data_IF_161303988086
#
_entry.id   IF_161303988086
#
_cell.length_a   1.000
_cell.length_b   1.000
_cell.length_c   1.000
_cell.angle_alpha   90.00
_cell.angle_beta   90.00
_cell.angle_gamma   90.00
#
_symmetry.space_group_name_H-M   'P 1'
#
loop_
_entity.id
_entity.type
_entity.pdbx_description
1 polymer ?
#
# COMPACT_ATOMS: atom_id res chain seq x y z
N UNK A 1 23.69 -13.13 -5.04
CA UNK A 1 23.75 -14.50 -4.80
C UNK A 1 22.67 -15.12 -3.80
N UNK A 2 22.28 -16.24 -4.38
CA UNK A 2 20.74 -16.74 -3.53
C UNK A 2 21.36 -16.99 -1.84
N UNK A 3 20.51 -16.76 -1.12
CA UNK A 3 20.84 -17.17 0.12
C UNK A 3 21.22 -18.85 0.44
N UNK A 4 22.06 -18.99 0.80
CA UNK A 4 22.43 -20.39 1.37
C UNK A 4 21.37 -21.18 1.98
N UNK A 5 20.87 -22.49 1.20
CA UNK A 5 19.63 -22.80 1.70
C UNK A 5 18.12 -22.46 1.47
N UNK A 6 17.72 -21.56 0.72
CA UNK A 6 16.79 -20.89 0.03
C UNK A 6 16.24 -21.53 -1.26
N UNK A 7 15.55 -22.02 -1.53
CA UNK A 7 14.86 -22.36 -2.62
C UNK A 7 14.06 -21.71 -3.36
N UNK A 8 14.06 -21.24 -4.84
CA UNK A 8 13.24 -19.75 -4.99
C UNK A 8 12.73 -20.44 -6.30
N UNK A 9 11.56 -20.09 -6.34
CA UNK A 9 10.21 -20.69 -7.54
C UNK A 9 9.73 -20.15 -8.01
N UNK A 10 10.04 -19.30 -9.36
CA UNK A 10 8.79 -18.45 -10.11
C UNK A 10 7.55 -19.09 -10.30
N UNK A 11 6.59 -18.38 -10.03
CA UNK A 11 5.50 -18.85 -10.02
C UNK A 11 4.30 -17.65 -11.29
N UNK A 12 4.01 -18.26 -12.38
CA UNK A 12 3.16 -17.69 -12.82
C UNK A 12 1.48 -18.34 -13.57
N UNK A 13 0.55 -17.22 -13.11
CA UNK A 13 -0.96 -17.75 -13.29
C UNK A 13 -1.68 -16.53 -13.70
N UNK A 14 -2.55 -17.78 -14.29
CA UNK A 14 -3.79 -17.30 -14.80
C UNK A 14 -4.92 -16.47 -13.75
N UNK A 15 -5.60 -15.45 -13.97
CA UNK A 15 -6.21 -14.73 -13.08
C UNK A 15 -8.01 -15.53 -13.34
N UNK A 16 -9.08 -15.64 -12.50
CA UNK A 16 -10.14 -16.10 -13.21
C UNK A 16 -10.90 -14.81 -13.90
N UNK A 17 -10.27 -13.73 -13.72
CA UNK A 17 -10.33 -12.12 -14.93
C UNK A 17 -9.59 -11.91 -15.55
N UNK A 18 -8.09 -12.75 -16.10
CA UNK A 18 -7.58 -12.73 -17.12
C UNK A 18 -6.72 -13.58 -16.98
N UNK A 19 -6.28 -13.89 -18.69
CA UNK A 19 -5.67 -14.92 -19.40
C UNK A 19 -4.10 -14.43 -19.39
N UNK A 20 -3.07 -15.38 -19.89
CA UNK A 20 -1.95 -15.31 -20.42
C UNK A 20 -2.13 -14.26 -21.21
N UNK A 21 -1.05 -13.43 -21.48
CA UNK A 21 -0.67 -12.54 -22.87
C UNK A 21 -0.53 -12.97 -24.10
N UNK A 22 -0.97 -12.35 -25.10
CA UNK A 22 -0.07 -13.03 -25.95
C UNK A 22 0.76 -12.73 -26.49
N UNK A 23 2.02 -11.77 -25.68
CA UNK A 23 3.36 -11.90 -25.35
C UNK A 23 4.14 -13.47 -24.30
N UNK A 24 2.92 -13.64 -23.82
CA UNK A 24 3.24 -14.91 -22.71
C UNK A 24 3.51 -14.07 -21.47
N UNK A 25 3.19 -13.66 -20.96
CA UNK A 25 2.76 -12.85 -19.46
C UNK A 25 1.67 -13.17 -19.11
N UNK A 26 1.91 -14.09 -17.52
CA UNK A 26 1.01 -14.57 -17.11
C UNK A 26 0.51 -13.01 -15.98
N UNK A 27 -0.72 -13.12 -15.60
CA UNK A 27 -1.64 -11.75 -14.86
C UNK A 27 -0.63 -11.58 -13.54
N UNK A 28 -0.87 -12.96 -13.23
CA UNK A 28 -0.36 -13.16 -11.78
C UNK A 28 1.09 -13.74 -11.68
N UNK A 29 1.97 -13.22 -10.87
CA UNK A 29 3.37 -13.75 -10.77
C UNK A 29 3.91 -13.31 -9.25
N UNK A 30 4.56 -14.38 -9.22
CA UNK A 30 5.34 -14.07 -8.14
C UNK A 30 6.72 -14.83 -7.88
N UNK A 31 7.47 -14.60 -6.80
CA UNK A 31 8.64 -15.76 -6.39
C UNK A 31 8.12 -16.34 -4.79
N UNK A 32 8.05 -17.95 -4.71
CA UNK A 32 7.72 -18.70 -3.53
C UNK A 32 9.68 -18.98 -3.17
N UNK A 33 9.63 -18.67 -1.59
CA UNK A 33 11.21 -19.01 -1.13
C UNK A 33 10.65 -19.71 -0.06
N UNK A 34 11.46 -20.55 -0.14
CA UNK A 34 11.66 -21.64 1.49
C UNK A 34 13.27 -22.38 1.39
N UNK A 35 13.21 -23.40 2.83
CA UNK A 35 14.04 -23.62 2.81
C UNK A 35 14.32 -25.01 2.11
N UNK A 36 15.55 -25.48 1.34
CA UNK A 36 16.02 -26.54 0.96
C UNK A 36 15.23 -27.78 1.83
N UNK A 37 14.51 -28.70 1.23
CA UNK A 37 13.94 -29.73 1.76
C UNK A 37 13.24 -29.72 2.91
N UNK A 38 13.02 -28.35 3.02
CA UNK A 38 11.47 -28.01 3.69
C UNK A 38 10.17 -28.32 3.19
N UNK A 39 9.04 -28.27 3.21
CA UNK A 39 7.51 -27.55 3.23
C UNK A 39 7.32 -27.45 4.04
N UNK A 40 7.12 -26.07 3.94
CA UNK A 40 6.57 -24.78 5.47
C UNK A 40 5.11 -25.33 5.02
N UNK A 41 4.28 -25.18 6.45
CA UNK A 41 2.95 -25.50 7.07
C UNK A 41 2.60 -24.16 6.77
N UNK A 42 3.47 -23.15 7.44
CA UNK A 42 2.66 -21.37 7.72
C UNK A 42 3.64 -20.60 6.22
N UNK A 43 3.49 -20.24 5.23
CA UNK A 43 3.80 -19.09 4.69
C UNK A 43 2.98 -17.81 4.70
N UNK A 44 3.83 -16.75 4.33
CA UNK A 44 3.63 -15.02 4.57
C UNK A 44 2.94 -15.04 2.75
N UNK A 45 2.33 -14.43 2.71
CA UNK A 45 1.99 -13.42 1.16
C UNK A 45 2.07 -12.27 1.34
N UNK A 46 2.64 -11.76 0.58
CA UNK A 46 2.95 -10.23 0.83
C UNK A 46 2.75 -10.03 -1.27
N UNK A 47 1.82 -8.95 -1.17
CA UNK A 47 1.27 -8.19 -2.38
C UNK A 47 1.37 -6.36 -2.10
N UNK A 48 1.75 -5.69 -3.11
CA UNK A 48 1.86 -4.26 -3.07
C UNK A 48 0.57 -3.80 -4.30
N UNK A 49 -0.03 -2.58 -4.22
CA UNK A 49 -0.64 -1.63 -5.11
C UNK A 49 0.25 -1.87 -6.66
N UNK A 50 1.18 -1.52 -6.53
CA UNK A 50 2.03 -1.14 -7.93
C UNK A 50 3.75 -2.14 -7.88
N UNK A 51 4.05 -1.69 -6.33
CA UNK A 51 5.53 -2.10 -6.34
C UNK A 51 5.48 -3.26 -6.75
N UNK A 52 6.91 -4.51 -6.96
CA UNK A 52 7.43 -5.49 -7.50
C UNK A 52 7.61 -6.15 -5.93
N UNK A 53 6.74 -6.93 -5.54
CA UNK A 53 7.56 -7.59 -4.75
C UNK A 53 7.60 -9.38 -4.81
N UNK A 54 8.18 -9.25 -5.65
CA UNK A 54 8.64 -11.12 -6.01
C UNK A 54 9.74 -11.51 -5.47
N UNK A 55 10.57 -10.13 -5.24
CA UNK A 55 11.68 -10.45 -4.46
C UNK A 55 11.72 -9.11 -3.25
N UNK A 56 10.89 -9.55 -2.80
CA UNK A 56 10.56 -8.93 -1.47
C UNK A 56 11.64 -9.15 -0.54
N UNK A 57 12.03 -7.92 0.44
CA UNK A 57 13.56 -8.02 1.11
C UNK A 57 13.23 -8.75 2.38
N UNK A 58 12.23 -9.71 3.15
CA UNK A 58 11.85 -10.43 4.19
C UNK A 58 12.28 -12.06 3.34
N UNK A 59 12.30 -11.94 2.63
CA UNK A 59 11.67 -13.34 1.45
C UNK A 59 12.60 -14.58 2.36
N UNK A 60 13.58 -14.50 1.73
CA UNK A 60 14.85 -15.36 1.88
C UNK A 60 15.07 -15.32 4.04
N UNK A 61 14.58 -13.99 4.71
CA UNK A 61 14.92 -13.89 6.11
C UNK A 61 13.87 -15.16 6.60
N UNK A 62 12.51 -15.08 6.34
CA UNK A 62 11.45 -15.95 6.68
C UNK A 62 11.56 -16.98 5.96
N UNK A 63 12.14 -17.52 4.93
CA UNK A 63 12.85 -18.57 4.49
C UNK A 63 13.20 -19.59 5.46
N UNK A 64 14.52 -18.75 5.39
CA UNK A 64 15.40 -19.75 6.82
C UNK A 64 14.99 -19.87 7.71
N UNK A 65 13.83 -19.32 8.52
CA UNK A 65 13.19 -19.35 9.62
C UNK A 65 12.14 -20.52 9.58
N UNK A 66 12.09 -21.01 8.52
CA UNK A 66 11.18 -22.32 8.04
C UNK A 66 9.60 -21.95 7.90
N UNK A 67 9.48 -20.61 8.02
CA UNK A 67 8.33 -20.32 7.07
C UNK A 67 8.35 -19.58 5.86
N UNK A 68 7.36 -20.41 4.53
CA UNK A 68 7.34 -20.23 3.35
C UNK A 68 7.25 -18.76 3.18
N UNK A 69 7.68 -18.00 2.12
CA UNK A 69 7.41 -16.44 1.39
C UNK A 69 6.88 -16.64 0.07
N UNK A 70 5.61 -16.18 -0.04
CA UNK A 70 5.50 -15.72 -1.29
C UNK A 70 5.18 -14.37 -1.84
N UNK A 71 6.28 -13.85 -2.10
CA UNK A 71 6.45 -12.38 -2.87
C UNK A 71 5.11 -12.36 -4.09
N UNK A 72 4.26 -11.63 -3.96
CA UNK A 72 3.01 -12.00 -4.97
C UNK A 72 3.09 -10.65 -6.02
N UNK A 73 2.93 -10.80 -6.92
CA UNK A 73 2.29 -9.50 -7.96
C UNK A 73 0.96 -9.48 -8.37
N UNK A 74 0.26 -8.79 -8.73
CA UNK A 74 -1.19 -8.96 -9.12
C UNK A 74 -0.72 -8.16 -10.76
N UNK A 75 -1.57 -7.74 -11.69
CA UNK A 75 -1.50 -7.45 -13.04
C UNK A 75 -1.00 -6.21 -12.82
N UNK A 76 -1.55 -5.20 -11.53
CA UNK A 76 -1.28 -3.63 -11.71
C UNK A 76 0.65 -3.56 -11.08
N UNK A 77 1.22 -4.54 -11.23
CA UNK A 77 2.86 -4.59 -10.85
C UNK A 77 2.89 -3.31 -11.93
N UNK A 78 3.42 -2.19 -11.77
CA UNK A 78 3.94 -1.23 -12.56
C UNK A 78 2.82 -0.16 -13.98
N UNK A 79 1.77 -0.91 -13.25
CA UNK A 79 0.63 -0.24 -13.96
C UNK A 79 -0.90 -0.04 -13.21
N UNK A 80 -0.01 0.87 -12.10
CA UNK A 80 -1.28 1.64 -10.91
C UNK A 80 -2.26 2.76 -12.13
N UNK A 81 -2.16 2.97 -13.16
CA UNK A 81 -3.32 3.94 -13.59
C UNK A 81 -4.22 3.23 -14.15
N UNK A 82 -4.14 1.91 -14.13
CA UNK A 82 -5.07 0.60 -14.40
C UNK A 82 -5.76 0.12 -13.38
N UNK A 83 -5.40 0.32 -12.39
CA UNK A 83 -5.56 -0.42 -11.15
C UNK A 83 -7.34 -0.56 -10.86
N UNK A 84 -7.36 -1.52 -10.20
CA UNK A 84 -8.92 -2.00 -10.15
C UNK A 84 -8.53 -2.58 -8.70
N UNK A 85 -9.44 -2.71 -7.73
CA UNK A 85 -9.62 -2.90 -5.99
C UNK A 85 -10.11 -4.62 -6.68
N UNK A 86 -11.24 -4.68 -7.07
CA UNK A 86 -11.72 -6.10 -7.31
C UNK A 86 -11.11 -7.19 -7.80
N UNK A 87 -10.48 -6.75 -8.78
CA UNK A 87 -9.31 -7.43 -9.37
C UNK A 87 -8.32 -7.59 -9.11
N UNK A 88 -7.59 -6.71 -8.66
CA UNK A 88 -6.33 -7.01 -7.43
C UNK A 88 -6.65 -8.21 -6.39
N UNK A 89 -7.83 -8.03 -5.80
CA UNK A 89 -8.42 -8.97 -4.66
C UNK A 89 -8.76 -10.61 -5.34
N UNK A 90 -8.78 -10.69 -6.46
CA UNK A 90 -9.41 -11.69 -7.03
C UNK A 90 -7.70 -12.01 -7.59
N UNK A 91 -6.94 -11.46 -7.99
CA UNK A 91 -5.33 -12.04 -8.30
C UNK A 91 -4.28 -12.37 -6.89
N UNK A 92 -5.24 -11.73 -6.10
CA UNK A 92 -4.08 -12.03 -4.44
C UNK A 92 -4.70 -13.03 -4.38
N UNK A 93 -5.96 -13.63 -4.13
CA UNK A 93 -7.02 -15.04 -4.11
C UNK A 93 -6.25 -16.02 -4.97
N UNK A 94 -5.52 -15.53 -6.18
CA UNK A 94 -4.48 -16.96 -6.99
C UNK A 94 -3.70 -17.45 -5.92
N UNK A 95 -3.17 -16.73 -5.68
CA UNK A 95 -1.98 -16.77 -4.77
C UNK A 95 -2.01 -17.68 -3.33
N UNK A 96 -2.85 -17.06 -2.70
CA UNK A 96 -3.53 -17.79 -1.66
C UNK A 96 -3.83 -19.35 -2.16
N UNK A 97 -5.04 -19.39 -3.30
CA UNK A 97 -4.90 -21.04 -3.31
C UNK A 97 -3.76 -21.66 -3.78
N UNK A 98 -3.20 -21.05 -4.20
CA UNK A 98 -1.70 -21.69 -4.88
C UNK A 98 -0.95 -22.20 -3.69
N UNK A 99 -1.07 -21.53 -2.71
CA UNK A 99 -0.25 -21.87 -1.33
C UNK A 99 -0.69 -23.06 -0.84
N UNK A 100 -2.07 -22.37 -0.56
CA UNK A 100 -3.33 -24.29 0.42
C UNK A 100 -2.62 -25.35 -0.54
N UNK A 101 -3.27 -25.31 -1.76
CA UNK A 101 -3.51 -26.00 -2.82
C UNK A 101 -2.29 -26.84 -3.64
N UNK A 102 -1.07 -26.36 -4.07
CA UNK A 102 -0.09 -26.32 -4.61
C UNK A 102 0.92 -26.85 -3.86
N UNK A 103 1.30 -25.89 -2.78
CA UNK A 103 2.46 -26.43 -1.66
C UNK A 103 1.90 -27.03 -0.60
N UNK A 104 0.48 -27.01 -0.27
CA UNK A 104 -0.02 -27.54 0.84
C UNK A 104 0.26 -26.89 2.08
N UNK A 105 0.38 -25.59 1.76
CA UNK A 105 -0.01 -24.78 2.89
C UNK A 105 -0.94 -25.06 4.04
N UNK A 106 -0.65 -24.93 5.51
CA UNK A 106 -1.96 -25.47 6.18
C UNK A 106 -2.48 -23.59 6.60
N UNK A 107 -1.68 -22.41 7.23
CA UNK A 107 -1.65 -21.81 7.69
C UNK A 107 -1.18 -20.71 6.50
N UNK A 108 -2.14 -19.29 6.26
CA UNK A 108 -1.55 -18.22 5.13
C UNK A 108 -1.40 -17.10 5.97
N UNK A 109 -0.84 -16.38 6.29
CA UNK A 109 -0.33 -15.21 7.00
C UNK A 109 -0.10 -14.46 5.81
N UNK A 110 -1.06 -13.19 5.78
CA UNK A 110 -0.87 -11.89 4.64
C UNK A 110 -0.23 -11.03 5.48
N UNK A 111 1.12 -10.02 4.61
CA UNK A 111 1.99 -9.61 5.33
C UNK A 111 1.59 -7.55 4.05
N UNK A 112 1.06 -6.99 4.43
CA UNK A 112 1.00 -5.26 3.68
C UNK A 112 2.03 -4.21 4.12
N UNK A 113 2.89 -4.16 3.62
CA UNK A 113 4.11 -3.61 3.67
C UNK A 113 3.19 -2.25 2.65
N UNK A 114 3.94 -1.16 3.65
CA UNK A 114 3.80 0.47 2.80
C UNK A 114 2.10 0.26 2.64
N UNK A 115 2.24 0.71 1.17
CA UNK A 115 0.84 0.77 0.82
C UNK A 115 0.11 -0.70 0.75
N UNK A 116 0.88 -1.76 0.23
CA UNK A 116 0.24 -2.83 1.07
C UNK A 116 -0.59 -3.69 2.04
N UNK A 117 -0.01 -2.52 3.10
CA UNK A 117 -1.00 -2.47 4.40
C UNK A 117 -2.64 -2.70 3.95
N UNK A 118 -3.16 -1.50 3.37
CA UNK A 118 -4.56 -0.96 2.94
C UNK A 118 -4.82 -2.28 2.20
N UNK A 119 -4.29 -2.45 1.24
CA UNK A 119 -4.60 -3.76 -0.03
C UNK A 119 -5.18 -4.83 0.51
N UNK A 120 -3.99 -5.30 1.71
CA UNK A 120 -4.08 -6.77 2.60
C UNK A 120 -5.13 -7.02 3.41
N UNK A 121 -5.09 -5.60 3.61
CA UNK A 121 -6.61 -5.35 4.38
C UNK A 121 -7.96 -5.95 4.10
N UNK A 122 -8.27 -4.67 2.88
CA UNK A 122 -8.97 -5.28 1.87
C UNK A 122 -9.26 -6.44 1.38
N UNK A 123 -8.36 -7.37 0.69
CA UNK A 123 -8.49 -8.79 0.80
C UNK A 123 -8.93 -9.67 1.88
N UNK A 124 -8.43 -9.70 3.18
CA UNK A 124 -8.90 -10.11 3.97
C UNK A 124 -10.41 -9.75 4.14
N UNK A 125 -10.87 -8.38 4.41
CA UNK A 125 -12.31 -8.16 4.48
C UNK A 125 -13.12 -8.28 3.77
N UNK A 126 -12.62 -8.66 2.69
CA UNK A 126 -13.78 -9.42 1.35
C UNK A 126 -13.67 -10.37 1.00
N UNK A 127 -12.73 -11.50 1.76
CA UNK A 127 -12.82 -12.94 1.91
C UNK A 127 -13.44 -13.21 2.67
N UNK A 128 -13.75 -12.80 3.80
CA UNK A 128 -14.34 -13.32 5.17
C UNK A 128 -16.06 -12.61 5.10
N UNK A 129 -16.07 -11.58 4.59
CA UNK A 129 -17.29 -10.92 4.66
C UNK A 129 -17.53 -10.24 3.25
N UNK A 130 -17.77 -10.65 1.97
CA UNK A 130 -18.13 -9.75 0.53
C UNK A 130 -18.44 -8.13 1.11
N UNK A 131 -17.61 -7.21 0.70
CA UNK A 131 -18.57 -5.69 1.00
C UNK A 131 -18.22 -5.33 0.05
N UNK A 132 -16.47 -5.41 -0.90
CA UNK A 132 -16.19 -4.25 -2.17
C UNK A 132 -17.18 -4.57 -3.28
N UNK A 133 -17.24 -3.04 -3.53
CA UNK A 133 -18.44 -2.81 -4.97
C UNK A 133 -17.49 -2.64 -6.04
N UNK A 134 -17.76 -2.67 -7.14
CA UNK A 134 -17.23 -2.20 -8.51
C UNK A 134 -17.41 -0.99 -8.44
N UNK A 135 -16.54 -0.17 -9.46
CA UNK A 135 -16.74 1.46 -9.68
C UNK A 135 -17.87 1.43 -10.68
N UNK A 136 -18.76 2.74 -10.44
CA UNK A 136 -19.78 2.58 -11.71
C UNK A 136 -19.88 2.57 -12.74
N UNK A 137 -20.87 1.52 -12.94
CA UNK A 137 -21.24 1.57 -14.55
C UNK A 137 -19.95 0.23 -15.03
N UNK A 138 -19.59 -0.73 -13.84
CA UNK A 138 -19.02 -1.81 -14.22
C UNK A 138 -19.30 -2.59 -13.46
N UNK A 139 -18.77 -4.23 -13.68
CA UNK A 139 -19.45 -5.64 -13.57
C UNK A 139 -18.32 -5.74 -12.35
N UNK A 140 -18.76 -6.66 -11.32
CA UNK A 140 -18.01 -6.76 -10.02
C UNK A 140 -16.90 -7.77 -10.79
N UNK A 141 -15.81 -8.15 -10.61
CA UNK A 141 -14.56 -9.36 -11.05
C UNK A 141 -15.32 -10.47 -10.73
N UNK A 142 -14.71 -11.34 -11.50
CA UNK A 142 -15.21 -13.08 -11.31
C UNK A 142 -14.60 -13.58 -10.03
N UNK A 143 -15.39 -14.43 -9.44
CA UNK A 143 -14.24 -15.15 -8.23
C UNK A 143 -14.46 -14.01 -7.21
N UNK A 144 -14.90 -12.49 -7.12
CA UNK A 144 -14.50 -11.62 -6.06
C UNK A 144 -15.50 -12.11 -4.95
N UNK A 145 -15.69 -13.37 -4.79
CA UNK A 145 -16.89 -13.75 -3.69
C UNK A 145 -16.49 -15.13 -3.18
N UNK A 146 -15.10 -15.37 -4.00
CA UNK A 146 -14.21 -17.35 -3.75
C UNK A 146 -13.44 -17.01 -3.10
N UNK A 147 -13.32 -15.59 -2.53
CA UNK A 147 -11.45 -15.58 -2.03
C UNK A 147 -11.40 -16.16 -0.82
N UNK A 148 -10.37 -17.37 -0.88
CA UNK A 148 -10.08 -17.92 0.77
C UNK A 148 -9.68 -16.72 1.61
N UNK A 149 -9.98 -17.12 2.57
CA UNK A 149 -9.82 -15.81 3.68
C UNK A 149 -7.94 -16.99 4.19
N UNK A 150 -7.00 -15.68 5.04
CA UNK A 150 -6.18 -16.02 5.64
C UNK A 150 -6.47 -15.94 6.58
N UNK A 151 -5.35 -16.41 7.68
CA UNK A 151 -5.14 -17.15 9.14
C UNK A 151 -4.65 -15.96 9.88
N UNK A 152 -3.99 -15.34 9.57
CA UNK A 152 -3.05 -13.75 9.88
C UNK A 152 -2.97 -12.55 9.02
N UNK A 153 -2.63 -11.83 9.88
CA UNK A 153 -2.20 -10.15 9.27
C UNK A 153 -1.35 -9.74 9.88
N UNK A 154 -0.35 -8.97 9.05
CA UNK A 154 1.09 -7.99 9.37
C UNK A 154 0.77 -7.08 8.48
N UNK A 155 0.79 -5.93 9.18
CA UNK A 155 0.90 -4.23 8.95
C UNK A 155 2.03 -3.96 9.03
N UNK A 156 3.30 -4.01 8.12
CA UNK A 156 4.80 -3.16 8.22
C UNK A 156 5.16 -2.11 7.72
N UNK A 157 5.42 -1.33 8.40
CA UNK A 157 5.56 0.49 8.06
C UNK A 157 4.90 0.85 6.89
N UNK A 158 3.46 0.23 6.99
CA UNK A 158 1.90 0.56 6.52
C UNK A 158 1.34 1.99 6.71
N UNK A 159 0.67 3.13 5.68
CA UNK A 159 0.06 4.16 6.05
C UNK A 159 -1.61 3.75 5.53
N UNK A 160 -2.08 4.17 6.49
CA UNK A 160 -3.74 3.96 6.56
C UNK A 160 -4.83 4.35 4.86
N UNK A 161 -3.97 3.84 3.73
CA UNK A 161 -4.54 3.74 2.66
C UNK A 161 -3.87 4.33 1.48
N UNK A 162 -4.37 4.63 0.71
CA UNK A 162 -3.64 5.23 -0.66
C UNK A 162 -4.47 7.06 -0.88
N UNK A 163 -5.66 6.71 -0.30
CA UNK A 163 -6.20 8.19 -0.19
C UNK A 163 -6.46 9.01 0.97
N UNK A 164 -5.53 8.29 1.87
CA UNK A 164 -5.38 9.07 3.44
C UNK A 164 -4.09 9.83 3.06
N UNK A 165 -3.26 8.74 2.14
CA UNK A 165 -1.53 9.09 2.38
C UNK A 165 -1.23 10.39 1.38
N UNK A 166 -2.00 10.01 0.25
CA UNK A 166 -1.83 11.07 -1.18
C UNK A 166 -2.34 12.28 -0.59
N UNK A 167 -3.47 12.12 0.22
CA UNK A 167 -4.03 13.30 0.77
C UNK A 167 -3.18 14.19 1.56
N UNK A 168 -2.25 13.31 2.42
CA UNK A 168 -1.60 14.10 3.08
C UNK A 168 0.25 14.41 3.01
N UNK A 169 0.09 13.94 1.94
CA UNK A 169 1.57 14.32 1.08
C UNK A 169 1.14 15.63 -0.29
N UNK A 170 -0.05 15.33 -0.58
CA UNK A 170 -0.39 16.46 -1.38
C UNK A 170 -0.11 17.79 -1.28
N UNK A 171 0.59 18.96 -2.10
CA UNK A 171 0.74 20.34 -1.87
C UNK A 171 -0.49 21.13 -1.80
N UNK A 172 -0.98 21.09 -0.47
CA UNK A 172 -1.94 22.47 -0.29
C UNK A 172 -1.68 23.76 -0.94
N UNK A 173 -0.79 23.77 -1.65
CA UNK A 173 -0.91 25.46 -1.85
C UNK A 173 -1.07 25.35 -3.75
N UNK A 174 -1.54 24.63 -4.22
CA UNK A 174 -1.43 24.47 -6.01
C UNK A 174 -2.86 24.70 -5.97
N UNK A 175 -3.01 25.76 -6.68
CA UNK A 175 -4.45 26.78 -7.23
C UNK A 175 -4.73 26.24 -8.73
N UNK A 176 -4.21 25.52 -9.33
CA UNK A 176 -4.31 25.62 -10.50
C UNK A 176 -3.57 23.91 -10.78
N UNK A 177 -4.83 22.65 -11.23
CA UNK A 177 -4.04 21.47 -11.62
C UNK A 177 -3.25 21.37 -12.70
N UNK A 178 -3.49 22.26 -13.72
CA UNK A 178 -3.14 22.12 -15.11
C UNK A 178 -1.82 22.91 -15.13
N UNK A 179 -1.20 24.48 -14.22
CA UNK A 179 -0.11 25.11 -14.01
C UNK A 179 0.70 24.08 -12.79
N UNK A 180 2.03 23.69 -12.99
CA UNK A 180 3.10 23.13 -12.20
C UNK A 180 3.66 24.54 -11.25
N UNK A 181 3.23 25.57 -11.97
CA UNK A 181 4.22 26.70 -10.91
C UNK A 181 2.78 27.59 -9.70
N UNK A 182 1.83 28.05 -10.83
CA UNK A 182 0.84 28.53 -9.99
C UNK A 182 0.73 27.83 -8.32
N UNK A 183 0.48 28.96 -7.59
CA UNK A 183 1.13 28.38 -5.96
C UNK A 183 0.29 29.82 -5.46
N UNK A 184 -0.15 29.57 -3.90
CA UNK A 184 -0.50 29.79 -2.95
C UNK A 184 0.29 30.30 -1.93
N UNK A 185 1.20 31.42 -2.00
CA UNK A 185 1.91 32.04 -0.90
C UNK A 185 1.77 31.79 0.26
N UNK A 186 0.91 31.81 0.52
CA UNK A 186 -0.09 32.02 2.23
C UNK A 186 0.25 30.04 2.90
N UNK A 187 -0.30 29.60 1.68
CA UNK A 187 0.16 27.95 1.69
C UNK A 187 1.34 27.15 1.68
N UNK A 188 2.50 27.98 0.96
CA UNK A 188 3.44 27.37 0.59
C UNK A 188 4.63 26.78 1.62
N UNK A 189 4.25 25.26 1.86
CA UNK A 189 4.92 25.00 2.35
C UNK A 189 6.69 24.83 2.48
N UNK A 190 7.36 25.31 1.26
CA UNK A 190 8.81 25.93 0.79
C UNK A 190 8.80 27.57 0.93
N UNK A 191 7.91 28.21 1.64
CA UNK A 191 7.91 29.75 1.24
C UNK A 191 8.54 29.84 2.39
N UNK A 192 9.77 30.17 2.59
CA UNK A 192 10.62 30.68 4.16
C UNK A 192 9.71 31.60 5.13
N UNK A 193 8.39 32.66 4.86
CA UNK A 193 7.65 33.52 5.38
C UNK A 193 7.00 31.85 6.61
N UNK A 194 6.52 31.07 5.91
CA UNK A 194 5.76 29.85 6.36
C UNK A 194 6.28 28.96 7.41
N UNK A 195 7.92 28.77 7.06
CA UNK A 195 9.24 28.30 7.60
C UNK A 195 9.13 26.88 9.11
N UNK A 196 9.63 25.82 9.09
CA UNK A 196 9.15 25.70 10.24
C UNK A 196 10.22 26.13 11.53
N UNK A 197 9.77 26.30 12.44
CA UNK A 197 8.48 25.04 12.88
C UNK A 197 7.48 25.56 12.76
N UNK A 198 6.23 24.77 12.19
CA UNK A 198 4.71 25.08 11.64
C UNK A 198 4.29 25.62 12.83
N UNK A 199 3.26 26.40 12.71
CA UNK A 199 2.58 26.71 13.80
C UNK A 199 1.22 26.15 13.76
N UNK A 200 0.63 25.98 14.85
CA UNK A 200 -0.53 24.72 14.63
C UNK A 200 -1.84 25.28 13.72
N UNK A 201 -1.98 27.06 14.04
CA UNK A 201 -2.77 27.14 13.08
C UNK A 201 -2.48 27.36 11.58
N UNK A 202 -1.27 27.61 11.25
CA UNK A 202 -0.61 27.01 9.99
C UNK A 202 -1.20 25.66 9.52
N UNK A 203 -0.49 24.28 10.29
CA UNK A 203 -1.09 22.78 9.58
C UNK A 203 -2.37 22.90 9.81
N UNK A 204 -3.07 23.68 10.62
CA UNK A 204 -4.68 23.12 10.41
C UNK A 204 -5.23 23.88 9.08
N UNK A 205 -4.80 25.05 8.37
CA UNK A 205 -5.21 26.18 7.66
C UNK A 205 -4.42 25.19 6.00
N UNK A 206 -3.24 24.20 6.23
CA UNK A 206 -2.69 23.37 5.32
C UNK A 206 -3.42 22.12 5.59
N UNK A 207 -3.22 21.61 6.23
CA UNK A 207 -4.37 20.04 6.35
C UNK A 207 -5.60 20.46 5.43
N UNK A 208 -6.32 21.26 5.73
CA UNK A 208 -7.92 21.78 5.17
C UNK A 208 -7.32 21.72 3.89
N UNK A 209 -6.63 22.74 3.11
CA UNK A 209 -6.62 22.74 1.99
C UNK A 209 -5.95 21.31 1.11
N UNK A 210 -5.00 20.55 1.82
CA UNK A 210 -4.84 19.38 0.77
C UNK A 210 -6.32 18.18 0.72
N UNK A 211 -7.33 18.49 1.87
CA UNK A 211 -8.45 17.69 1.77
C UNK A 211 -9.12 18.13 1.16
N UNK A 212 -9.33 19.40 0.90
CA UNK A 212 -10.16 20.49 0.05
C UNK A 212 -9.61 20.30 -1.40
N UNK A 213 -8.31 20.36 -2.07
CA UNK A 213 -7.91 19.89 -2.79
C UNK A 213 -8.24 18.42 -3.49
N UNK A 214 -7.60 17.32 -2.84
CA UNK A 214 -8.70 15.70 -3.17
C UNK A 214 -10.00 16.05 -3.12
N UNK A 215 -10.53 16.69 -2.87
CA UNK A 215 -12.44 16.56 -3.42
C UNK A 215 -12.35 17.74 -4.60
N UNK A 216 -12.20 18.58 -4.84
CA UNK A 216 -11.76 19.49 -5.92
C UNK A 216 -11.66 18.09 -7.40
N UNK A 217 -10.54 18.09 -7.01
CA UNK A 217 -9.88 16.47 -8.14
C UNK A 217 -11.34 15.76 -8.20
N UNK A 218 -11.67 14.85 -7.44
CA UNK A 218 -12.60 14.20 -7.01
C UNK A 218 -14.09 14.58 -8.02
N UNK A 219 -14.50 15.98 -7.69
CA UNK A 219 -15.86 16.48 -8.55
C UNK A 219 -15.05 16.73 -9.44
N UNK A 220 -14.42 17.18 -9.84
CA UNK A 220 -14.08 17.29 -11.25
C UNK A 220 -13.75 15.96 -12.26
N UNK A 221 -13.30 15.11 -11.64
CA UNK A 221 -13.15 13.69 -12.51
C UNK A 221 -14.37 13.05 -12.69
N UNK A 222 -15.63 12.95 -11.27
CA UNK A 222 -16.67 12.31 -11.37
C UNK A 222 -17.67 13.54 -12.71
N UNK A 223 -17.72 14.74 -12.76
CA UNK A 223 -18.09 15.07 -13.77
C UNK A 223 -17.59 14.57 -15.18
N UNK A 224 -16.01 14.83 -15.33
CA UNK A 224 -15.41 14.63 -16.78
C UNK A 224 -15.49 13.05 -16.97
N UNK A 225 -15.62 12.24 -16.01
CA UNK A 225 -15.89 10.84 -16.66
C UNK A 225 -16.91 10.63 -17.07
N UNK A 226 -18.67 11.32 -16.40
CA UNK A 226 -19.80 11.43 -17.18
C UNK A 226 -19.51 12.35 -18.32
N UNK A 227 -18.73 13.46 -18.97
CA UNK A 227 -18.92 13.99 -20.58
C UNK A 227 -17.88 13.23 -20.96
N UNK A 228 -17.13 12.50 -20.94
CA UNK A 228 -16.12 11.69 -22.05
C UNK A 228 -16.96 11.00 -22.32
N UNK A 229 -17.91 10.13 -21.37
CA UNK A 229 -18.49 8.57 -21.61
C UNK A 229 -20.19 9.01 -22.13
N UNK A 230 -20.08 10.17 -21.93
CA UNK A 230 -21.54 10.82 -22.80
C UNK A 230 -20.74 10.84 -24.68
N UNK A 231 -19.73 11.24 -25.11
CA UNK A 231 -18.92 11.38 -25.70
C UNK A 231 -18.51 10.21 -26.66
N UNK A 232 -18.80 9.27 -25.94
CA UNK A 232 -18.25 7.95 -26.77
C UNK A 232 -16.83 7.21 -26.14
N UNK A 233 -16.43 8.25 -25.17
CA UNK A 233 -15.21 7.14 -23.86
C UNK A 233 -14.90 6.57 -23.10
N UNK A 234 -14.54 5.40 -23.08
CA UNK A 234 -14.64 4.81 -21.51
C UNK A 234 -14.04 5.53 -20.41
N UNK A 235 -12.75 6.29 -20.65
CA UNK A 235 -11.72 6.89 -19.56
C UNK A 235 -11.32 7.74 -20.17
N UNK A 236 -10.20 8.67 -19.26
CA UNK A 236 -9.84 9.39 -19.64
C UNK A 236 -8.16 10.23 -18.64
N UNK A 237 -6.76 9.85 -19.59
CA UNK A 237 -5.69 9.86 -18.80
C UNK A 237 -5.46 11.42 -18.00
N UNK A 238 -4.93 11.68 -16.65
CA UNK A 238 -4.94 13.09 -16.31
C UNK A 238 -3.36 12.83 -15.10
N UNK A 239 -2.90 14.04 -14.81
CA UNK A 239 -1.31 14.01 -14.39
C UNK A 239 -2.18 14.88 -12.56
N UNK A 240 -1.39 14.34 -12.01
CA UNK A 240 -1.70 15.06 -10.22
C UNK A 240 -0.15 15.39 -9.87
N UNK A 241 0.00 16.72 -9.87
CA UNK A 241 1.60 17.56 -9.40
C UNK A 241 1.68 17.71 -8.39
N UNK A 242 2.66 17.74 -7.56
CA UNK A 242 3.20 18.16 -6.60
C UNK A 242 2.53 17.61 -5.34
N UNK A 243 3.08 16.19 -5.32
CA UNK A 243 3.10 14.97 -3.94
C UNK A 243 3.68 14.76 -2.93
N UNK A 244 4.70 15.75 -2.60
CA UNK A 244 6.16 15.42 -1.93
C UNK A 244 5.75 16.55 -0.82
N UNK A 245 4.82 16.62 -0.39
CA UNK A 245 4.20 18.09 0.81
C UNK A 245 3.96 17.53 2.36
N UNK A 246 4.01 16.56 2.68
CA UNK A 246 3.28 16.11 4.17
C UNK A 246 4.73 17.50 5.27
N UNK A 247 3.84 18.27 6.09
CA UNK A 247 4.78 19.45 6.72
C UNK A 247 5.40 18.13 7.64
N UNK A 248 5.20 16.97 7.98
CA UNK A 248 5.82 16.04 8.72
C UNK A 248 7.36 15.76 7.98
N UNK A 249 7.03 15.62 6.83
CA UNK A 249 8.99 15.63 6.25
C UNK A 249 9.68 16.55 6.45
N UNK A 250 9.29 18.04 6.66
CA UNK A 250 9.41 18.99 6.68
C UNK A 250 10.43 19.28 7.85
N UNK A 251 9.27 19.37 8.91
CA UNK A 251 9.33 19.99 10.23
C UNK A 251 9.79 18.70 11.63
N UNK A 252 10.49 18.13 11.96
CA UNK A 252 10.73 17.15 12.54
C UNK A 252 10.43 17.45 14.30
N UNK A 253 9.85 18.60 14.47
CA UNK A 253 9.46 18.67 15.98
C UNK A 253 7.42 18.23 15.71
N UNK A 254 7.28 18.38 14.14
CA UNK A 254 5.56 17.41 13.88
C UNK A 254 6.15 15.96 14.26
N UNK A 255 5.35 15.27 15.55
CA UNK A 255 5.39 13.77 15.77
C UNK A 255 6.98 13.90 15.51
N UNK A 256 8.13 13.78 16.96
CA UNK A 256 9.12 13.57 16.73
C UNK A 256 9.35 12.02 17.29
N UNK A 257 10.30 11.82 16.05
CA UNK A 257 11.19 10.45 15.59
C UNK A 257 12.64 10.29 15.12
N UNK A 258 12.94 8.95 15.02
CA UNK A 258 14.43 8.94 14.77
C UNK A 258 14.58 9.31 13.24
N UNK A 259 13.65 9.63 12.42
CA UNK A 259 13.89 9.78 11.00
C UNK A 259 14.82 11.18 10.75
N UNK A 260 15.56 10.95 9.78
CA UNK A 260 16.44 12.10 8.88
C UNK A 260 15.48 13.22 8.83
N UNK A 261 15.83 14.69 9.44
CA UNK A 261 13.99 15.69 8.78
C UNK A 261 14.56 16.30 7.78
N UNK A 262 13.68 16.92 6.77
CA UNK A 262 13.79 17.61 5.83
C UNK A 262 13.84 16.45 4.80
N UNK A 263 13.22 15.20 4.93
CA UNK A 263 13.55 14.01 3.74
C UNK A 263 11.97 13.32 3.48
N UNK A 264 12.17 12.94 2.30
CA UNK A 264 11.16 12.13 2.48
C UNK A 264 11.79 10.70 1.28
N UNK A 265 10.73 9.80 1.16
CA UNK A 265 11.23 8.58 -0.07
C UNK A 265 12.26 9.43 -1.50
N UNK A 266 11.42 10.40 -1.85
CA UNK A 266 12.01 10.69 -3.50
C UNK A 266 13.35 12.03 -2.60
N UNK A 267 13.79 12.00 -1.91
CA UNK A 267 14.42 12.79 -1.39
C UNK A 267 14.46 14.35 -0.67
N UNK A 268 14.93 15.51 -0.89
CA UNK A 268 14.60 17.10 -0.42
C UNK A 268 13.28 16.89 -0.63
N UNK A 269 12.22 17.05 0.57
CA UNK A 269 10.69 17.47 -0.13
C UNK A 269 10.33 18.55 -1.24
N UNK A 270 10.90 20.10 -1.28
CA UNK A 270 10.94 20.54 -2.23
C UNK A 270 11.48 20.61 -3.37
N UNK A 271 12.49 19.65 -3.33
CA UNK A 271 12.97 18.94 -4.47
C UNK A 271 12.17 17.88 -5.34
N UNK A 272 11.80 17.28 -4.51
CA UNK A 272 10.66 15.89 -5.02
C UNK A 272 9.40 16.49 -4.93
N UNK A 273 9.10 17.33 -4.58
CA UNK A 273 7.27 18.30 -4.78
C UNK A 273 8.00 18.71 -6.16
N UNK A 274 8.79 19.24 -6.27
CA UNK A 274 8.89 20.44 -7.62
C UNK A 274 9.56 19.39 -9.08
N UNK A 275 9.30 17.77 -8.50
CA UNK A 275 10.23 16.72 -9.69
C UNK A 275 8.67 16.56 -10.51
N UNK A 276 9.13 15.41 -11.57
CA UNK A 276 8.10 14.26 -11.82
C UNK A 276 8.29 13.54 -11.39
N UNK A 277 8.53 13.25 -10.29
CA UNK A 277 8.47 11.61 -9.42
C UNK A 277 7.51 11.76 -8.26
N UNK A 278 6.43 12.43 -8.40
CA UNK A 278 5.10 12.63 -7.87
C UNK A 278 4.50 11.09 -7.76
N UNK A 279 3.77 10.60 -6.89
CA UNK A 279 3.08 9.68 -6.36
C UNK A 279 1.47 10.05 -7.12
N UNK A 280 0.84 9.22 -7.76
CA UNK A 280 -0.16 9.74 -8.65
C UNK A 280 -0.15 10.55 -10.13
N UNK A 281 1.03 10.59 -9.78
CA UNK A 281 1.35 11.50 -11.21
C UNK A 281 1.02 11.05 -12.68
N UNK A 282 0.52 9.70 -12.88
CA UNK A 282 -0.14 9.24 -13.98
C UNK A 282 -1.41 8.50 -13.46
N UNK A 283 -2.75 9.53 -13.78
CA UNK A 283 -3.55 8.98 -13.47
C UNK A 283 -4.76 8.84 -14.56
N UNK A 284 -6.04 8.26 -14.02
CA UNK A 284 -7.03 8.15 -15.17
C UNK A 284 -8.31 8.47 -14.11
N UNK A 285 -9.68 8.84 -15.10
CA UNK A 285 -10.26 9.06 -13.64
C UNK A 285 -10.74 8.19 -13.27
N UNK A 286 -11.04 6.87 -13.57
CA UNK A 286 -11.34 5.67 -12.65
C UNK A 286 -10.61 5.59 -12.09
N UNK A 287 -9.07 4.89 -11.99
CA UNK A 287 -7.61 4.72 -11.39
C UNK A 287 -7.76 6.09 -10.17
N UNK A 288 -7.89 7.48 -10.20
CA UNK A 288 -8.20 8.19 -9.58
C UNK A 288 -10.00 8.24 -8.33
N UNK A 289 -11.02 7.80 -8.82
CA UNK A 289 -12.38 7.61 -7.98
C UNK A 289 -12.03 6.49 -7.25
N UNK A 290 -11.00 5.18 -8.10
CA UNK A 290 -11.01 4.03 -7.10
C UNK A 290 -10.24 3.65 -6.13
N UNK A 291 -9.28 4.48 -6.47
CA UNK A 291 -7.61 4.63 -5.76
C UNK A 291 -7.40 5.57 -4.73
N UNK A 292 -7.55 6.87 -5.21
CA UNK A 292 -6.85 7.95 -4.77
C UNK A 292 -8.20 9.33 -4.27
N UNK A 293 -9.14 9.41 -4.06
CA UNK A 293 -10.07 9.79 -3.81
C UNK A 293 -10.25 9.64 -2.43
N UNK A 294 -10.59 10.45 -1.46
CA UNK A 294 -10.86 10.29 0.43
C UNK A 294 -12.43 10.16 -0.06
N UNK A 295 -13.03 9.98 -1.15
CA UNK A 295 -15.01 10.24 -0.81
C UNK A 295 -15.42 8.80 -1.08
N UNK A 296 -14.54 8.06 -2.59
CA UNK A 296 -14.91 7.25 -3.28
C UNK A 296 -14.11 6.02 -2.79
N UNK A 297 -12.87 6.14 -3.06
CA UNK A 297 -11.82 4.79 -3.40
C UNK A 297 -12.17 4.11 -2.30
N UNK A 298 -12.65 2.76 -1.98
CA UNK A 298 -12.47 1.66 -1.70
C UNK A 298 -11.29 1.06 -0.73
N UNK A 299 -10.30 1.66 -1.14
CA UNK A 299 -8.56 1.52 -0.82
C UNK A 299 -8.06 2.45 0.56
N UNK A 300 -9.52 2.76 1.31
CA UNK A 300 -8.82 3.46 2.78
C UNK A 300 -9.05 1.93 3.81
N UNK A 301 -7.89 1.87 4.28
CA UNK A 301 -7.49 0.23 5.60
C UNK A 301 -8.68 0.60 6.25
N UNK A 302 -9.17 1.44 7.17
CA UNK A 302 -10.08 1.38 8.29
C UNK A 302 -11.39 0.81 7.93
N UNK A 303 -12.10 0.97 7.13
CA UNK A 303 -13.51 0.48 6.76
C UNK A 303 -13.00 -1.27 6.44
N UNK A 304 -12.07 -1.56 6.86
CA UNK A 304 -11.35 -3.41 5.97
C UNK A 304 -11.20 -3.86 7.03
N UNK A 305 -9.91 -2.46 8.40
CA UNK A 305 -9.39 -3.21 9.08
C UNK A 305 -9.77 -3.84 10.46
N UNK A 306 -11.20 -2.89 10.38
CA UNK A 306 -12.49 -3.00 11.62
C UNK A 306 -13.47 -4.41 11.21
N UNK A 307 -12.38 -5.28 9.74
CA UNK A 307 -13.29 -6.66 9.26
C UNK A 307 -12.42 -7.44 9.81
N UNK A 308 -10.86 -7.21 9.92
CA UNK A 308 -9.83 -8.23 10.50
C UNK A 308 -9.95 -8.77 11.89
N UNK A 309 -10.67 -10.11 12.31
CA UNK A 309 -10.68 -10.55 13.29
C UNK A 309 -9.31 -11.33 14.00
N UNK A 310 -8.57 -12.32 12.87
CA UNK A 310 -7.72 -12.67 12.71
C UNK A 310 -6.28 -12.21 13.79
N UNK A 311 -5.36 -12.99 14.11
CA UNK A 311 -4.18 -12.66 14.65
C UNK A 311 -3.21 -11.29 13.84
N UNK A 312 -3.43 -10.17 14.65
CA UNK A 312 -2.69 -9.24 13.63
C UNK A 312 -1.08 -9.03 14.33
N UNK A 313 -0.58 -8.12 13.99
CA UNK A 313 1.10 -7.89 14.04
C UNK A 313 0.94 -6.63 13.39
N UNK A 314 1.54 -5.26 14.24
CA UNK A 314 1.99 -4.05 13.23
C UNK A 314 3.27 -3.34 13.86
N UNK A 315 4.01 -3.56 12.75
CA UNK A 315 5.63 -2.89 12.81
C UNK A 315 5.79 -1.61 12.23
N UNK A 316 5.64 -0.71 13.28
CA UNK A 316 6.36 0.23 12.67
C UNK A 316 8.06 0.82 12.54
N UNK A 317 8.43 1.59 11.33
CA UNK A 317 9.63 1.81 11.29
C UNK A 317 10.06 3.14 12.28
N UNK A 318 10.67 3.25 13.01
CA UNK A 318 11.18 4.34 13.68
C UNK A 318 11.99 5.83 12.90
N UNK A 319 12.90 5.30 11.77
CA UNK A 319 13.60 6.50 10.96
C UNK A 319 12.35 6.72 9.79
N UNK A 320 11.41 6.06 9.11
CA UNK A 320 10.39 6.16 8.33
C UNK A 320 10.34 7.68 8.10
N UNK A 321 10.52 8.30 6.45
CA UNK A 321 10.11 9.27 6.41
C UNK A 321 8.83 9.49 5.75
N UNK A 322 7.97 8.69 5.56
CA UNK A 322 6.81 9.05 4.71
C UNK A 322 5.40 8.40 5.68
N UNK A 323 5.67 7.36 6.65
CA UNK A 323 4.84 6.45 7.44
C UNK A 323 5.26 7.10 9.09
N UNK A 324 4.44 7.71 9.67
CA UNK A 324 4.48 8.12 10.83
C UNK A 324 4.32 6.97 12.27
N UNK A 325 4.44 7.16 13.21
CA UNK A 325 3.98 6.24 14.21
C UNK A 325 2.69 6.47 14.68
N UNK A 326 2.02 7.82 14.38
CA UNK A 326 0.61 7.88 14.81
C UNK A 326 -0.31 6.98 13.18
N UNK A 327 0.66 6.92 12.00
CA UNK A 327 -0.13 5.61 10.68
C UNK A 327 -0.33 4.15 11.92
N UNK A 328 1.20 3.80 12.01
CA UNK A 328 0.70 2.56 13.34
C UNK A 328 -0.22 2.07 13.59
N UNK A 329 -0.58 3.51 14.99
CA UNK A 329 -1.33 3.30 15.91
C UNK A 329 -2.55 3.29 15.07
N UNK A 330 -3.24 4.16 14.28
CA UNK A 330 -4.35 3.98 13.33
C UNK A 330 -4.32 2.68 12.84
N UNK A 331 -3.35 2.20 12.68
CA UNK A 331 -3.83 0.68 11.76
C UNK A 331 -3.94 -0.27 13.04
N UNK A 332 -3.19 -0.15 14.35
CA UNK A 332 -3.60 -0.85 14.80
C UNK A 332 -5.04 -0.82 15.93
N UNK A 333 -5.36 0.52 15.90
CA UNK A 333 -6.60 0.84 16.71
C UNK A 333 -7.86 0.17 15.92
N UNK A 334 -7.75 0.59 14.61
CA UNK A 334 -8.33 0.04 13.52
C UNK A 334 -9.01 -1.31 13.29
N UNK A 335 -7.87 -1.79 14.11
CA UNK A 335 -7.74 -3.60 14.04
C UNK A 335 -9.09 -4.56 14.69
N UNK A 336 -10.07 -4.97 14.39
CA UNK A 336 -11.03 -5.62 15.36
C UNK A 336 -10.58 -6.99 15.78
N UNK A 337 -9.04 -7.11 15.84
CA UNK A 337 -8.67 -8.35 16.12
C UNK A 337 -8.49 -8.06 17.53
N UNK A 338 -8.98 -9.09 18.61
CA UNK A 338 -8.52 -9.27 19.90
C UNK A 338 -7.07 -10.05 20.37
N UNK A 339 -6.26 -10.46 19.37
CA UNK A 339 -5.20 -10.83 19.62
C UNK A 339 -4.29 -10.24 18.25
N UNK A 340 -3.72 -8.81 18.98
CA UNK A 340 -3.34 -8.04 18.11
C UNK A 340 -1.64 -7.54 18.98
N UNK A 341 -0.54 -7.44 18.17
CA UNK A 341 0.36 -6.54 18.79
C UNK A 341 0.64 -5.48 18.01
N UNK A 342 1.50 -4.17 18.48
CA UNK A 342 2.31 -2.98 17.98
C UNK A 342 3.75 -3.37 18.57
N UNK A 343 4.47 -3.04 17.65
CA UNK A 343 6.12 -2.82 17.87
C UNK A 343 6.55 -1.73 17.01
N UNK A 344 7.52 -1.30 17.07
CA UNK A 344 8.74 -0.60 16.94
C UNK A 344 10.18 -0.81 16.22
N UNK A 345 10.66 -1.15 15.20
CA UNK A 345 12.01 -1.79 15.25
C UNK A 345 12.96 -0.01 14.76
N UNK A 346 13.97 0.41 15.02
CA UNK A 346 14.65 1.69 14.92
C UNK A 346 15.53 1.57 13.64
N UNK A 347 14.83 1.63 12.36
CA UNK A 347 14.87 1.41 11.15
C UNK A 347 14.47 2.29 10.25
N UNK A 348 14.73 2.92 9.08
CA UNK A 348 13.83 3.19 7.81
C UNK A 348 12.84 2.42 7.37
N UNK A 349 12.06 2.51 6.28
CA UNK A 349 10.62 2.61 5.80
C UNK A 349 11.37 0.44 5.20
N UNK A 350 12.71 0.72 4.54
CA UNK A 350 12.85 -0.75 4.32
C UNK A 350 13.67 -1.28 4.71
N UNK A 351 13.97 -1.41 5.84
CA UNK A 351 14.56 -1.72 6.77
C UNK A 351 15.96 -1.97 6.48
N UNK A 352 16.57 -0.98 6.20
CA UNK A 352 17.98 -1.34 5.53
C UNK A 352 18.93 -0.80 6.56
N UNK A 353 18.82 -0.31 7.75
CA UNK A 353 19.93 -0.23 9.05
C UNK A 353 20.58 -1.69 9.00
N UNK A 354 21.73 -1.79 9.15
CA UNK A 354 22.63 -2.99 9.50
C UNK A 354 21.41 -4.20 10.28
N UNK A 355 21.46 -5.09 10.07
CA UNK A 355 20.46 -6.11 11.29
C UNK A 355 19.32 -5.77 10.89
N UNK A 356 18.47 -4.99 10.71
CA UNK A 356 17.06 -4.52 10.65
C UNK A 356 16.23 -5.80 10.29
N UNK A 357 16.17 -5.70 9.07
CA UNK A 357 15.44 -7.20 8.40
C UNK A 357 15.40 -8.59 8.89
N UNK A 358 17.21 -8.72 9.70
CA UNK A 358 16.81 -9.88 10.96
C UNK A 358 16.12 -9.39 11.92
N UNK A 359 15.80 -8.63 12.82
CA UNK A 359 15.02 -8.88 13.93
C UNK A 359 13.59 -8.14 13.15
N UNK A 360 13.03 -7.75 12.25
CA UNK A 360 11.99 -7.95 11.92
C UNK A 360 11.56 -9.55 11.38
N UNK A 361 12.31 -10.09 10.31
CA UNK A 361 12.11 -11.78 10.29
C UNK A 361 12.04 -12.21 11.88
N UNK A 362 13.13 -12.37 12.70
CA UNK A 362 12.67 -13.15 14.06
C UNK A 362 11.52 -12.36 14.91
N UNK A 363 10.97 -11.23 15.05
CA UNK A 363 10.27 -10.92 15.65
C UNK A 363 8.65 -11.62 14.81
N UNK A 364 8.49 -11.69 13.38
CA UNK A 364 7.74 -12.09 12.53
C UNK A 364 7.56 -13.73 12.74
N UNK A 365 8.98 -14.17 12.82
CA UNK A 365 8.23 -15.66 13.08
C UNK A 365 8.30 -16.13 14.82
N UNK A 366 8.65 -15.39 15.84
CA UNK A 366 8.80 -15.79 16.86
C UNK A 366 7.25 -15.51 17.08
N UNK A 367 6.51 -14.69 16.44
CA UNK A 367 4.93 -14.05 16.25
C UNK A 367 4.09 -14.93 15.84
N UNK A 368 4.67 -15.80 14.80
CA UNK A 368 3.70 -16.55 13.94
C UNK A 368 4.14 -18.20 14.46
N UNK A 369 5.55 -18.36 15.34
CA UNK A 369 5.77 -20.03 16.10
C UNK A 369 4.57 -19.85 17.31
N UNK A 370 4.23 -18.39 18.07
CA UNK A 370 3.17 -18.71 19.55
C UNK A 370 1.76 -19.15 18.76
N UNK A 371 1.08 -19.33 17.37
CA UNK A 371 0.22 -19.18 17.07
C UNK A 371 -0.12 -20.68 16.13
N UNK A 372 0.92 -20.50 15.64
CA UNK A 372 0.53 -21.97 14.43
C UNK A 372 1.88 -22.84 14.36
N UNK A 373 2.43 -24.03 14.51
CA UNK A 373 2.98 -25.26 14.45
C UNK A 373 4.10 -25.31 12.93
#
# INVERSE_FOLDING_TARGET
>A
MPTPGVVREFIGMTSPTARRAGAGGHPCQGLYHRGVGRKPKVAVIATHYQIDFSEHYLADYLATRGVGFLGWNTRFRGFESSFMLDHALVDIGVGVRWLREIQGVETVVLLGNSGGGSLMAAYQSQAVDPNVTPLDGMRPAAGLTELPPADGYIASAAHPGRPDVLTAWMDGAVIDENDAVATDPDLDLFNERNGPPFSDEFLTRYRSAQVARNHAITDWAETELKRVQAAGFSDRPFTVMRTWADPRMVDPAIEPTKRQPNLCYAGVPVKANRSAHGIAAACTLRSWLGMWSLTTAQTRAEPHLGRVTVPALVINAEQDTGVFPSDAQRIFDALASTDKTLCAIDTDHYFTTPGARGEQADTIAKWIAKRWR
#
